data_IF_440585780507
#
_entry.id   IF_440585780507
#
_cell.length_a   1.000
_cell.length_b   1.000
_cell.length_c   1.000
_cell.angle_alpha   90.00
_cell.angle_beta   90.00
_cell.angle_gamma   90.00
#
_symmetry.space_group_name_H-M   'P 1'
#
loop_
_entity.id
_entity.type
_entity.pdbx_description
1 polymer ?
#
# COMPACT_ATOMS: atom_id res chain seq x y z
N UNK A 1 -18.75 -4.29 14.23
CA UNK A 1 -19.16 -3.98 12.72
C UNK A 1 -17.90 -4.77 11.70
N UNK A 2 -18.06 -5.69 10.40
CA UNK A 2 -17.19 -6.10 9.84
C UNK A 2 -16.28 -5.30 9.45
N UNK A 3 -15.20 -6.45 9.70
CA UNK A 3 -13.32 -5.67 8.47
C UNK A 3 -13.01 -6.45 7.73
N UNK A 4 -12.70 -5.89 6.87
CA UNK A 4 -11.89 -6.41 5.96
C UNK A 4 -10.47 -6.00 5.41
N UNK A 5 -9.61 -7.18 6.11
CA UNK A 5 -7.90 -6.44 6.52
C UNK A 5 -7.28 -7.61 5.72
N UNK A 6 -6.30 -7.82 4.82
CA UNK A 6 -5.52 -8.53 4.31
C UNK A 6 -4.52 -7.86 3.74
N UNK A 7 -3.02 -8.53 3.33
CA UNK A 7 -2.28 -7.95 2.56
C UNK A 7 -1.42 -6.81 2.87
N UNK A 8 -1.19 -6.51 4.42
CA UNK A 8 -0.37 -5.65 4.92
C UNK A 8 0.60 -5.76 5.76
N UNK A 9 1.85 -5.09 5.06
CA UNK A 9 3.03 -5.13 5.82
C UNK A 9 3.69 -4.46 7.41
N UNK A 10 3.85 -5.11 8.21
CA UNK A 10 3.71 -4.60 9.91
C UNK A 10 5.28 -4.41 10.47
N UNK A 11 5.96 -3.29 10.23
CA UNK A 11 7.41 -3.29 10.40
C UNK A 11 7.51 -2.62 11.61
N UNK A 12 8.83 -2.53 12.24
CA UNK A 12 9.07 -1.28 13.81
C UNK A 12 8.08 -1.18 14.43
N UNK A 13 7.66 -2.36 15.41
CA UNK A 13 6.23 -2.55 16.26
C UNK A 13 5.15 -2.13 16.05
N UNK A 14 4.70 -1.98 14.56
CA UNK A 14 3.23 -2.22 14.01
C UNK A 14 2.63 -3.22 14.58
N UNK A 15 1.52 -3.50 15.25
CA UNK A 15 0.54 -4.66 15.34
C UNK A 15 -0.45 -4.81 14.53
N UNK A 16 -0.49 -6.62 13.69
CA UNK A 16 -1.53 -6.48 12.74
C UNK A 16 -2.70 -6.71 13.40
N UNK A 17 -3.93 -6.70 12.54
CA UNK A 17 -5.08 -7.54 12.94
C UNK A 17 -5.21 -9.21 13.03
N UNK A 18 -5.31 -9.52 14.17
CA UNK A 18 -4.98 -11.34 14.72
C UNK A 18 -5.62 -11.95 13.62
N UNK A 19 -6.95 -12.00 13.17
CA UNK A 19 -7.59 -12.44 12.41
C UNK A 19 -7.05 -11.62 10.88
N UNK A 20 -6.38 -11.61 10.42
CA UNK A 20 -5.89 -10.84 9.10
C UNK A 20 -5.07 -12.53 9.30
N UNK A 21 -5.16 -12.72 7.72
CA UNK A 21 -4.94 -14.14 6.70
C UNK A 21 -3.37 -14.04 6.09
N UNK A 22 -3.42 -13.13 5.37
CA UNK A 22 -2.10 -12.83 4.60
C UNK A 22 -1.84 -11.48 5.00
N UNK A 23 0.00 -11.87 5.41
CA UNK A 23 0.46 -10.45 6.55
C UNK A 23 1.97 -10.90 6.81
N UNK A 24 2.43 -9.60 6.84
CA UNK A 24 3.63 -9.65 6.80
C UNK A 24 4.29 -8.96 7.94
N UNK A 25 4.77 -10.00 9.35
CA UNK A 25 4.69 -9.13 10.77
C UNK A 25 6.83 -9.30 10.66
N UNK A 26 7.53 -7.73 11.03
CA UNK A 26 8.82 -7.83 11.11
C UNK A 26 8.81 -6.60 12.54
N UNK A 27 8.50 -6.76 13.39
CA UNK A 27 8.19 -6.08 14.40
C UNK A 27 9.52 -5.33 15.05
N UNK A 28 11.09 -5.92 14.97
CA UNK A 28 11.90 -5.02 15.18
C UNK A 28 12.92 -4.64 13.80
N UNK A 29 12.21 -4.68 12.73
CA UNK A 29 12.84 -4.13 11.78
C UNK A 29 12.67 -2.54 11.63
N UNK A 30 13.63 -1.66 11.44
CA UNK A 30 13.59 -0.34 11.68
C UNK A 30 13.61 0.24 9.77
N UNK A 31 12.52 0.17 9.00
CA UNK A 31 12.57 0.98 8.03
C UNK A 31 13.40 2.24 7.49
N UNK A 32 13.21 2.98 8.70
CA UNK A 32 14.32 4.02 8.42
C UNK A 32 13.58 5.17 7.08
N UNK A 33 12.02 5.30 7.36
CA UNK A 33 11.47 6.24 7.00
C UNK A 33 12.13 7.78 6.91
N UNK A 34 12.10 7.89 5.79
CA UNK A 34 12.92 9.71 6.02
C UNK A 34 12.05 10.62 4.81
N UNK A 35 11.74 11.49 4.87
CA UNK A 35 11.18 12.99 4.12
C UNK A 35 12.37 14.12 4.08
N UNK A 36 12.86 14.22 3.06
CA UNK A 36 14.12 14.72 2.60
C UNK A 36 13.35 16.26 1.53
N UNK A 37 13.74 17.86 1.69
CA UNK A 37 13.18 18.34 0.86
C UNK A 37 15.01 18.48 0.28
N UNK A 38 14.70 19.05 -1.21
CA UNK A 38 16.10 19.11 -1.78
C UNK A 38 15.71 20.17 -3.11
N UNK A 39 16.61 20.89 -3.35
CA UNK A 39 16.39 21.79 -4.47
C UNK A 39 15.58 21.47 -5.61
N UNK A 40 15.37 20.18 -6.37
CA UNK A 40 15.03 19.91 -7.36
C UNK A 40 13.41 19.17 -6.55
N UNK A 41 13.38 18.49 -5.35
CA UNK A 41 12.03 18.27 -5.21
C UNK A 41 12.06 17.38 -3.83
N UNK A 42 10.78 16.73 -3.40
CA UNK A 42 11.24 16.18 -2.38
C UNK A 42 11.40 14.45 -2.22
N UNK A 43 11.80 13.84 -1.11
CA UNK A 43 12.31 12.39 -1.26
C UNK A 43 11.96 11.72 -0.56
N UNK A 44 11.23 10.52 -0.98
CA UNK A 44 10.91 9.63 0.16
C UNK A 44 12.14 8.32 0.11
N UNK A 45 13.24 7.82 1.31
CA UNK A 45 14.05 7.22 1.75
C UNK A 45 13.18 6.03 2.78
N UNK A 46 13.25 5.33 2.42
CA UNK A 46 12.79 3.81 3.41
C UNK A 46 13.97 2.81 2.88
N UNK A 47 13.64 1.66 4.00
CA UNK A 47 14.30 0.18 3.62
C UNK A 47 13.28 -0.93 3.78
N UNK A 48 13.05 -1.48 3.29
CA UNK A 48 12.13 -2.92 3.44
C UNK A 48 13.06 -4.02 3.44
N UNK A 49 12.62 -5.25 3.97
CA UNK A 49 13.02 -6.32 4.81
C UNK A 49 13.23 -7.06 3.45
N UNK A 50 14.22 -8.19 3.55
CA UNK A 50 14.46 -9.53 2.13
C UNK A 50 13.03 -10.02 2.01
N UNK A 51 12.04 -10.40 2.82
CA UNK A 51 10.86 -10.97 2.64
C UNK A 51 9.60 -10.03 2.14
N UNK A 52 10.30 -8.91 1.66
CA UNK A 52 9.06 -7.78 1.28
C UNK A 52 7.83 -8.37 0.02
N UNK A 53 9.22 -9.06 -0.76
CA UNK A 53 9.03 -9.47 -2.31
C UNK A 53 7.54 -10.77 -2.05
N UNK A 54 7.73 -11.21 -0.94
CA UNK A 54 6.70 -12.70 -0.31
C UNK A 54 5.31 -12.02 -0.23
N UNK A 55 4.88 -10.81 -0.03
CA UNK A 55 3.93 -10.22 -0.03
C UNK A 55 3.14 -9.31 -1.24
N UNK A 56 2.10 -9.56 -1.91
CA UNK A 56 1.87 -8.89 -2.83
C UNK A 56 0.44 -8.01 -2.82
N UNK A 57 0.08 -7.23 -2.96
CA UNK A 57 -1.07 -6.50 -3.22
C UNK A 57 -1.98 -7.02 -4.47
N UNK A 58 -3.24 -6.88 -4.78
CA UNK A 58 -4.02 -7.07 -5.50
C UNK A 58 -4.66 -5.66 -5.92
N UNK A 59 -4.90 -5.63 -7.12
CA UNK A 59 -5.96 -4.01 -8.02
C UNK A 59 -7.20 -4.22 -7.02
N UNK A 60 -7.54 -3.10 -6.82
CA UNK A 60 -8.45 -3.27 -5.75
C UNK A 60 -9.70 -2.22 -6.81
N UNK A 61 -11.18 -2.73 -6.74
CA UNK A 61 -11.97 -2.25 -7.34
C UNK A 61 -13.07 -2.16 -6.26
N UNK A 62 -14.38 -1.62 -7.24
CA UNK A 62 -15.55 -1.21 -6.61
C UNK A 62 -16.12 -3.16 -6.25
N UNK A 63 -15.54 -4.19 -6.97
CA UNK A 63 -16.05 -5.89 -6.70
C UNK A 63 -15.14 -6.17 -5.56
N UNK A 64 -14.02 -5.69 -5.78
CA UNK A 64 -13.42 -6.24 -3.93
C UNK A 64 -13.47 -5.70 -2.81
N UNK A 65 -13.89 -4.16 -3.24
CA UNK A 65 -14.14 -3.33 -1.84
C UNK A 65 -15.46 -3.62 -1.38
N UNK A 66 -15.64 -4.15 -0.35
CA UNK A 66 -17.20 -4.33 0.31
C UNK A 66 -17.76 -3.12 0.88
N UNK A 67 -19.33 -3.09 -0.12
CA UNK A 67 -20.00 -2.16 0.24
C UNK A 67 -20.43 -1.88 1.94
N UNK A 68 -20.41 -0.39 2.02
CA UNK A 68 -20.88 0.07 3.46
C UNK A 68 -21.36 -0.44 4.12
N UNK A 69 -22.16 -1.19 5.14
CA UNK A 69 -23.32 -1.50 5.84
C UNK A 69 -24.42 -0.28 6.07
N UNK A 70 -23.66 0.82 6.81
CA UNK A 70 -24.66 1.98 7.38
C UNK A 70 -25.19 2.69 6.24
N UNK A 71 -24.27 3.15 5.22
CA UNK A 71 -24.30 4.04 4.42
C UNK A 71 -25.45 3.07 2.85
N UNK A 72 -25.13 1.95 3.47
CA UNK A 72 -25.70 1.09 2.31
C UNK A 72 -25.28 1.52 0.67
N UNK A 73 -23.86 1.81 0.55
CA UNK A 73 -23.11 2.65 -0.81
C UNK A 73 -21.89 1.62 -1.07
N UNK A 74 -21.48 1.79 -2.45
CA UNK A 74 -20.44 1.18 -3.14
C UNK A 74 -19.44 1.60 -3.30
N UNK A 75 -17.71 1.56 -3.08
CA UNK A 75 -16.72 2.59 -3.79
C UNK A 75 -17.15 2.55 -4.90
N UNK A 76 -17.36 3.75 -5.93
CA UNK A 76 -17.15 4.51 -6.77
C UNK A 76 -16.86 5.99 -7.11
N UNK A 77 -16.55 6.10 -8.60
CA UNK A 77 -16.34 7.65 -9.12
C UNK A 77 -17.64 8.07 -8.59
N UNK A 78 -17.13 9.72 -8.97
CA UNK A 78 -18.02 10.72 -8.67
C UNK A 78 -19.21 10.47 -9.72
N UNK A 79 -19.08 9.76 -10.73
CA UNK A 79 -20.27 9.73 -11.66
C UNK A 79 -20.93 8.60 -11.15
N UNK A 80 -20.75 7.48 -10.50
CA UNK A 80 -21.29 6.29 -10.25
C UNK A 80 -20.39 5.10 -11.07
N UNK A 81 -19.57 5.17 -11.44
CA UNK A 81 -18.84 4.23 -12.49
C UNK A 81 -17.98 3.24 -11.41
N UNK A 82 -17.59 1.98 -11.77
CA UNK A 82 -16.80 1.62 -11.15
C UNK A 82 -15.37 2.20 -10.62
N UNK A 83 -14.90 2.03 -9.95
CA UNK A 83 -13.59 2.67 -9.42
C UNK A 83 -12.28 1.60 -9.52
N UNK A 84 -11.01 1.75 -9.97
CA UNK A 84 -10.42 0.70 -10.31
C UNK A 84 -9.15 1.73 -9.90
N UNK A 85 -8.19 0.93 -8.69
CA UNK A 85 -7.30 1.00 -8.12
C UNK A 85 -5.97 0.84 -8.49
N UNK A 86 -5.69 1.15 -10.13
CA UNK A 86 -4.41 0.43 -10.59
C UNK A 86 -3.30 1.54 -10.69
N UNK A 87 -3.76 2.53 -10.37
CA UNK A 87 -2.69 3.37 -10.96
C UNK A 87 -1.95 3.90 -9.35
N UNK A 88 -0.79 4.07 -9.05
CA UNK A 88 0.42 4.16 -7.72
C UNK A 88 0.13 5.33 -7.82
N UNK A 89 1.32 6.15 -6.82
CA UNK A 89 1.28 7.01 -6.38
C UNK A 89 1.74 8.35 -7.25
N UNK A 90 3.03 7.56 -8.13
CA UNK A 90 3.45 7.90 -9.37
C UNK A 90 2.83 8.40 -10.44
N UNK A 91 1.86 7.79 -10.51
CA UNK A 91 0.90 7.83 -11.96
C UNK A 91 1.29 6.46 -12.65
N UNK A 92 2.15 5.51 -12.20
CA UNK A 92 2.37 4.17 -12.78
C UNK A 92 1.35 3.26 -12.67
N UNK A 93 1.06 2.39 -13.71
CA UNK A 93 0.44 1.17 -13.89
C UNK A 93 1.19 0.25 -13.25
N UNK A 94 0.16 -0.02 -12.17
CA UNK A 94 0.06 -1.65 -11.62
C UNK A 94 -0.30 -2.81 -11.93
N UNK A 95 0.55 -3.60 -12.05
CA UNK A 95 0.50 -5.26 -12.45
C UNK A 95 -0.87 -5.69 -11.30
N UNK A 96 -1.35 -6.37 -12.14
CA UNK A 96 -2.44 -7.57 -11.04
C UNK A 96 -2.04 -7.72 -10.03
N UNK A 97 -1.01 -8.39 -9.86
CA UNK A 97 -0.42 -8.57 -8.85
C UNK A 97 0.90 -7.67 -8.67
N UNK A 98 1.58 -6.56 -7.66
CA UNK A 98 2.39 -5.72 -7.28
C UNK A 98 2.58 -5.89 -5.85
N UNK A 99 4.29 -5.09 -5.52
CA UNK A 99 4.54 -4.43 -4.49
C UNK A 99 2.88 -3.76 -3.11
N UNK A 100 3.52 -4.44 -2.26
CA UNK A 100 2.52 -3.37 -1.18
C UNK A 100 2.58 -1.89 -1.07
N UNK A 101 1.52 -0.77 -0.60
CA UNK A 101 2.34 0.28 -0.23
C UNK A 101 1.95 1.13 -1.31
N UNK A 102 2.00 2.36 -1.82
CA UNK A 102 1.84 3.70 -2.33
C UNK A 102 2.66 3.90 -3.98
N UNK A 103 3.45 2.51 -4.03
CA UNK A 103 4.71 2.96 -4.81
C UNK A 103 4.95 1.60 -5.61
N UNK A 104 4.37 1.34 -6.82
CA UNK A 104 4.58 -0.40 -7.56
C UNK A 104 5.95 -0.49 -7.59
N UNK A 105 6.91 0.10 -7.43
CA UNK A 105 8.66 -0.19 -7.71
C UNK A 105 9.15 -0.35 -6.45
N UNK A 106 8.37 -0.02 -5.38
CA UNK A 106 9.01 -0.01 -4.25
C UNK A 106 10.11 -2.07 -4.12
N UNK A 107 11.37 -2.04 -3.95
CA UNK A 107 12.09 -2.86 -3.34
C UNK A 107 12.58 -3.27 -2.25
N UNK A 108 12.79 -4.73 -1.51
CA UNK A 108 13.50 -4.67 -1.06
C UNK A 108 15.23 -4.14 -0.35
N UNK A 109 15.27 -3.85 0.60
CA UNK A 109 16.66 -3.16 0.85
C UNK A 109 16.10 -1.55 0.83
N UNK A 110 17.24 -0.77 0.22
CA UNK A 110 17.27 0.83 0.29
C UNK A 110 16.30 1.55 -0.56
N UNK A 111 15.48 2.16 -0.58
CA UNK A 111 14.71 3.06 -1.43
C UNK A 111 14.87 4.05 -1.22
N UNK A 112 15.06 5.47 -2.19
CA UNK A 112 15.07 6.57 -2.21
C UNK A 112 14.30 6.86 -3.99
N UNK A 113 12.84 7.42 -3.70
CA UNK A 113 12.00 7.76 -4.58
C UNK A 113 11.48 9.36 -4.59
N UNK A 114 11.51 10.30 -5.57
CA UNK A 114 11.06 11.90 -5.70
C UNK A 114 9.18 11.50 -5.59
N UNK A 115 8.95 12.01 -4.66
CA UNK A 115 7.46 11.94 -4.62
C UNK A 115 6.94 13.69 -4.73
N UNK A 116 7.41 14.37 -4.32
CA UNK A 116 6.65 16.02 -5.02
C UNK A 116 8.03 16.34 -5.87
N UNK A 117 7.38 17.29 -6.96
CA UNK A 117 8.56 18.50 -7.49
C UNK A 117 7.55 19.45 -7.89
#
# INVERSE_FOLDING_TARGET
QPVYINNNLYLNGAVPFEQEKDKIVAALFNPEIRITEEEDGVYLTCCLPENYEKILGEIQTTKTLKRVRVANADFENPNGSEVILDIDYLGEKRAEKSGVGPIADLQQGKNRIKVWS
#
